data_IF_968196319577
#
_entry.id   IF_968196319577
#
_cell.length_a   1.000
_cell.length_b   1.000
_cell.length_c   1.000
_cell.angle_alpha   90.00
_cell.angle_beta   90.00
_cell.angle_gamma   90.00
#
_symmetry.space_group_name_H-M   'P 1'
#
loop_
_entity.id
_entity.type
_entity.pdbx_description
1 polymer ?
#
# COMPACT_ATOMS: atom_id res chain seq x y z
N UNK A 1 -37.67 -9.18 15.09
CA UNK A 1 -36.22 -9.16 16.13
C UNK A 1 -34.88 -9.55 15.35
N UNK A 2 -35.73 -11.22 14.28
CA UNK A 2 -34.45 -11.55 13.25
C UNK A 2 -34.34 -10.49 12.00
N UNK A 3 -35.26 -9.66 11.55
CA UNK A 3 -34.99 -8.66 10.36
C UNK A 3 -33.86 -7.66 10.94
N UNK A 4 -33.65 -7.37 12.34
CA UNK A 4 -32.62 -6.40 12.49
C UNK A 4 -31.34 -7.03 12.50
N UNK A 5 -30.83 -8.37 13.53
CA UNK A 5 -30.15 -8.98 13.62
C UNK A 5 -29.38 -8.94 11.73
N UNK A 6 -30.07 -9.39 10.46
CA UNK A 6 -29.73 -9.91 9.61
C UNK A 6 -29.78 -8.39 8.70
N UNK A 7 -29.99 -7.17 9.10
CA UNK A 7 -29.78 -5.98 8.61
C UNK A 7 -28.08 -5.43 9.98
N UNK A 8 -28.16 -5.96 10.86
CA UNK A 8 -26.80 -5.51 11.59
C UNK A 8 -25.38 -6.16 10.28
N UNK A 9 -26.18 -7.72 10.68
CA UNK A 9 -25.06 -8.70 9.76
C UNK A 9 -24.68 -7.87 8.54
N UNK A 10 -26.03 -7.68 7.66
CA UNK A 10 -25.41 -7.03 6.32
C UNK A 10 -24.48 -5.68 6.15
N UNK A 11 -24.66 -5.22 7.22
CA UNK A 11 -24.06 -3.55 7.27
C UNK A 11 -22.71 -4.10 7.70
N UNK A 12 -22.27 -4.93 8.86
CA UNK A 12 -21.27 -5.27 9.61
C UNK A 12 -20.09 -6.01 8.38
N UNK A 13 -20.78 -6.76 7.78
CA UNK A 13 -20.03 -7.35 6.48
C UNK A 13 -19.69 -6.67 5.67
N UNK A 14 -20.34 -5.65 5.28
CA UNK A 14 -19.88 -4.69 4.06
C UNK A 14 -19.30 -3.48 4.61
N UNK A 15 -19.55 -3.49 5.69
CA UNK A 15 -18.00 -2.05 6.40
C UNK A 15 -16.68 -2.78 6.80
N UNK A 16 -16.99 -4.09 6.82
CA UNK A 16 -15.32 -5.03 6.73
C UNK A 16 -15.47 -5.22 5.28
N UNK A 17 -16.09 -5.61 4.92
CA UNK A 17 -15.16 -6.03 3.11
C UNK A 17 -15.06 -4.17 2.63
N UNK A 18 -14.86 -2.90 3.05
CA UNK A 18 -14.83 -2.33 2.21
C UNK A 18 -13.57 -1.92 3.12
N UNK A 19 -13.41 -2.30 4.82
CA UNK A 19 -12.52 -1.60 5.18
C UNK A 19 -10.83 -2.57 5.01
N UNK A 20 -11.27 -3.76 4.52
CA UNK A 20 -10.10 -4.63 3.80
C UNK A 20 -9.94 -3.84 2.52
N UNK A 21 -10.60 -3.47 1.57
CA UNK A 21 -10.40 -3.08 0.39
C UNK A 21 -9.58 -1.73 0.22
N UNK A 22 -9.76 -0.84 1.52
CA UNK A 22 -9.28 0.44 1.96
C UNK A 22 -7.75 0.13 2.62
N UNK A 23 -7.18 -1.06 3.29
CA UNK A 23 -5.72 -1.06 3.30
C UNK A 23 -5.29 -1.42 2.04
N UNK A 24 -5.41 -1.09 0.97
CA UNK A 24 -5.33 -0.30 -0.38
C UNK A 24 -3.61 0.38 -0.42
N UNK A 25 -3.49 0.74 1.26
CA UNK A 25 -2.37 1.36 1.33
C UNK A 25 -0.81 0.65 1.10
N UNK A 26 -0.80 -0.50 1.31
CA UNK A 26 -0.05 -1.00 0.52
C UNK A 26 0.41 -0.52 -0.78
N UNK A 27 -0.68 0.04 -1.62
CA UNK A 27 -0.06 0.94 -3.27
C UNK A 27 0.65 2.06 -2.81
N UNK A 28 0.65 2.44 -1.69
CA UNK A 28 1.13 3.84 -0.88
C UNK A 28 2.53 3.41 -0.35
N UNK A 29 2.82 2.08 0.40
CA UNK A 29 4.04 1.54 0.71
C UNK A 29 4.97 0.93 -0.53
N UNK A 30 4.45 1.83 -1.69
CA UNK A 30 5.88 2.19 -2.31
C UNK A 30 6.70 2.93 -2.34
N UNK A 31 7.39 2.05 -1.28
CA UNK A 31 9.02 2.12 -1.57
C UNK A 31 9.60 1.94 -2.55
N UNK A 32 10.04 3.23 -3.48
CA UNK A 32 10.47 2.58 -4.79
C UNK A 32 10.76 1.49 -5.19
N UNK A 33 10.51 0.46 -5.49
CA UNK A 33 11.50 -0.53 -6.07
C UNK A 33 12.53 -0.56 -6.84
N UNK A 34 12.64 0.87 -7.17
CA UNK A 34 13.73 1.13 -8.24
C UNK A 34 14.16 2.57 -7.78
N UNK A 35 15.23 2.60 -7.05
CA UNK A 35 15.85 4.06 -6.46
C UNK A 35 15.76 4.74 -7.73
N UNK A 36 15.34 6.26 -7.36
CA UNK A 36 15.28 7.10 -8.42
C UNK A 36 16.74 7.65 -8.64
N UNK A 37 17.18 8.69 -9.15
CA UNK A 37 18.73 9.24 -8.94
C UNK A 37 18.78 10.39 -7.89
N UNK A 38 17.65 10.66 -7.35
CA UNK A 38 17.46 11.62 -6.19
C UNK A 38 17.53 10.62 -4.92
N UNK A 39 16.85 9.67 -4.99
CA UNK A 39 16.92 8.57 -3.61
C UNK A 39 17.91 8.01 -3.75
N UNK A 40 18.71 8.01 -4.47
CA UNK A 40 19.85 7.16 -4.70
C UNK A 40 21.03 7.79 -3.70
N UNK A 41 21.21 9.19 -3.87
CA UNK A 41 22.36 9.98 -3.41
C UNK A 41 21.78 10.31 -1.88
N UNK A 42 20.40 10.28 -1.08
CA UNK A 42 20.37 9.66 0.47
C UNK A 42 20.22 8.72 0.24
N UNK A 43 20.78 7.53 -0.29
CA UNK A 43 21.08 6.24 0.63
C UNK A 43 22.59 5.87 0.18
N UNK A 44 23.40 7.25 -0.25
CA UNK A 44 24.64 6.94 -0.77
C UNK A 44 25.28 6.65 -1.75
N UNK A 45 24.74 5.87 -2.92
CA UNK A 45 24.62 5.42 -4.30
C UNK A 45 25.22 6.72 -5.08
N UNK A 46 26.01 6.90 -5.44
CA UNK A 46 26.67 7.93 -6.86
C UNK A 46 25.83 7.56 -7.87
N UNK A 47 24.97 8.58 -8.32
CA UNK A 47 23.83 8.26 -9.68
C UNK A 47 24.86 8.41 -11.12
N UNK A 48 26.66 8.67 -10.78
CA UNK A 48 27.54 8.66 -12.01
C UNK A 48 28.54 7.31 -12.24
N UNK A 49 27.87 6.64 -11.16
CA UNK A 49 28.80 5.29 -11.07
C UNK A 49 28.35 4.16 -12.05
N UNK A 50 28.63 3.79 -13.08
CA UNK A 50 27.85 2.67 -14.33
C UNK A 50 27.98 1.05 -13.66
N UNK A 51 28.32 1.18 -12.59
CA UNK A 51 28.37 -0.30 -12.09
C UNK A 51 27.62 -0.37 -11.67
N UNK A 52 26.66 0.20 -10.89
CA UNK A 52 25.46 0.50 -9.62
C UNK A 52 24.38 -0.30 -10.55
N UNK A 53 24.46 -0.44 -11.74
CA UNK A 53 22.62 -1.18 -12.51
C UNK A 53 23.46 -2.64 -12.96
N UNK A 54 24.19 -3.30 -12.35
CA UNK A 54 24.94 -4.99 -12.65
C UNK A 54 23.25 -5.53 -11.62
#
# INVERSE_FOLDING_TARGET
MFKLLFSLLLISVLAISISRRVRLASRYERAPRKLNPWSSLDKGIDPTDPESHS
#
